data_IF_871271194303
#
_entry.id   IF_871271194303
#
_cell.length_a   1.000
_cell.length_b   1.000
_cell.length_c   1.000
_cell.angle_alpha   90.00
_cell.angle_beta   90.00
_cell.angle_gamma   90.00
#
_symmetry.space_group_name_H-M   'P 1'
#
loop_
_entity.id
_entity.type
_entity.pdbx_description
1 polymer ?
#
# COMPACT_ATOMS: atom_id res chain seq x y z
N UNK A 1 -25.03 -12.79 17.03
CA UNK A 1 -23.17 -12.79 17.35
C UNK A 1 -22.62 -12.04 16.23
N UNK A 2 -22.43 -10.96 16.70
CA UNK A 2 -21.85 -9.92 16.17
C UNK A 2 -20.31 -10.22 16.26
N UNK A 3 -19.79 -10.61 15.04
CA UNK A 3 -18.77 -10.10 14.42
C UNK A 3 -17.76 -8.74 14.34
N UNK A 4 -17.10 -8.19 15.66
CA UNK A 4 -16.84 -7.21 15.36
C UNK A 4 -15.68 -6.87 14.54
N UNK A 5 -15.60 -5.80 13.22
CA UNK A 5 -14.85 -5.67 12.67
C UNK A 5 -13.47 -5.72 12.61
N UNK A 6 -12.43 -6.64 12.54
CA UNK A 6 -11.30 -6.49 12.48
C UNK A 6 -10.83 -5.01 11.81
N UNK A 7 -9.40 -4.42 12.38
CA UNK A 7 -9.39 -3.03 11.78
C UNK A 7 -8.38 -3.33 10.75
N UNK A 8 -8.80 -3.20 9.96
CA UNK A 8 -8.49 -3.43 7.94
C UNK A 8 -7.89 -2.15 7.98
N UNK A 9 -6.58 -2.08 7.47
CA UNK A 9 -6.27 -1.13 6.14
C UNK A 9 -5.93 -1.62 5.23
N UNK A 10 -6.15 -1.02 3.96
CA UNK A 10 -5.93 -1.30 2.70
C UNK A 10 -5.13 0.19 2.19
N UNK A 11 -3.92 -0.46 1.71
CA UNK A 11 -2.35 0.36 1.22
C UNK A 11 -2.56 0.01 -0.04
N UNK A 12 -2.76 0.88 -1.00
CA UNK A 12 -2.49 0.59 -2.53
C UNK A 12 -1.36 1.69 -3.16
N UNK A 13 -0.29 0.73 -4.03
CA UNK A 13 0.50 2.11 -4.77
C UNK A 13 0.53 1.98 -6.08
N UNK A 14 0.16 3.62 -6.65
CA UNK A 14 0.33 3.48 -8.48
C UNK A 14 0.98 4.31 -8.94
N UNK A 15 1.27 3.67 -9.59
CA UNK A 15 3.07 4.22 -10.32
C UNK A 15 2.39 3.74 -12.09
N UNK A 16 2.44 5.01 -12.59
CA UNK A 16 2.07 5.11 -14.15
C UNK A 16 2.89 5.96 -15.18
N UNK A 17 3.87 6.01 -14.83
CA UNK A 17 4.96 6.33 -15.80
C UNK A 17 5.09 5.40 -16.88
N UNK A 18 5.16 5.99 -18.45
CA UNK A 18 5.61 5.11 -19.75
C UNK A 18 7.06 3.86 -19.43
N UNK A 19 6.56 2.66 -19.97
CA UNK A 19 7.72 1.66 -20.22
C UNK A 19 8.76 2.01 -21.24
N UNK A 20 9.89 1.54 -20.91
CA UNK A 20 11.28 0.75 -21.83
C UNK A 20 10.61 -0.48 -21.90
N UNK A 21 10.34 -1.08 -23.20
CA UNK A 21 9.13 -2.07 -23.29
C UNK A 21 9.77 -3.39 -23.19
N UNK A 22 9.60 -4.20 -22.42
CA UNK A 22 9.94 -6.05 -22.62
C UNK A 22 10.40 -6.75 -21.00
N UNK A 23 9.98 -5.84 -20.21
CA UNK A 23 10.18 -6.85 -18.58
C UNK A 23 8.72 -6.98 -17.94
N UNK A 24 8.97 -7.90 -17.71
CA UNK A 24 7.37 -8.28 -16.52
C UNK A 24 7.75 -7.63 -15.36
N UNK A 25 6.90 -7.24 -14.53
CA UNK A 25 6.97 -6.68 -13.21
C UNK A 25 7.16 -7.58 -12.06
N UNK A 26 7.57 -7.09 -11.34
CA UNK A 26 8.05 -7.82 -10.00
C UNK A 26 6.66 -8.19 -9.19
N UNK A 27 6.05 -9.05 -9.02
CA UNK A 27 4.46 -9.43 -7.81
C UNK A 27 5.26 -8.51 -6.57
N UNK A 28 4.06 -7.90 -6.62
CA UNK A 28 3.59 -6.91 -5.03
C UNK A 28 2.71 -7.00 -4.68
N UNK A 29 2.16 -6.31 -3.73
CA UNK A 29 1.10 -6.45 -2.57
C UNK A 29 0.73 -7.92 -1.68
N UNK A 30 -0.20 -8.18 -1.41
CA UNK A 30 -0.89 -9.10 -0.37
C UNK A 30 -1.54 -8.91 1.03
N UNK A 31 -1.36 -10.03 1.78
CA UNK A 31 -2.16 -9.34 2.80
C UNK A 31 -1.35 -9.81 3.97
N UNK A 32 -1.30 -9.14 5.11
CA UNK A 32 0.24 -8.41 6.22
C UNK A 32 -0.94 -8.08 7.53
N UNK A 33 -0.14 -9.66 8.54
CA UNK A 33 -0.58 -9.79 9.60
C UNK A 33 0.36 -8.66 10.60
N UNK A 34 -0.26 -7.82 11.33
CA UNK A 34 -0.12 -6.78 11.89
C UNK A 34 0.47 -7.28 13.24
N UNK A 35 0.40 -8.61 14.04
CA UNK A 35 1.21 -9.37 14.93
C UNK A 35 2.47 -9.15 15.44
N UNK A 36 3.47 -9.16 14.64
CA UNK A 36 4.87 -8.43 14.04
C UNK A 36 4.94 -6.85 13.61
N UNK A 37 5.39 -6.05 13.94
CA UNK A 37 5.88 -4.77 13.18
C UNK A 37 6.30 -5.07 12.09
N UNK A 38 6.28 -4.63 10.50
CA UNK A 38 6.95 -4.78 9.75
C UNK A 38 6.93 -3.59 8.87
N UNK A 39 7.57 -4.09 7.30
CA UNK A 39 7.93 -2.74 6.40
C UNK A 39 6.93 -3.04 5.24
N UNK A 40 6.86 -1.97 4.50
CA UNK A 40 6.02 -2.09 3.16
C UNK A 40 6.79 -1.36 2.43
N UNK A 41 7.25 -1.52 1.34
CA UNK A 41 8.01 -0.40 0.67
C UNK A 41 7.38 -0.64 -1.33
N UNK A 42 7.88 0.37 -1.55
CA UNK A 42 8.01 0.31 -3.17
C UNK A 42 8.87 -0.58 -3.95
N UNK A 43 8.08 -1.67 -4.78
CA UNK A 43 9.32 -2.16 -5.61
C UNK A 43 10.67 -1.88 -5.79
N UNK A 44 11.87 -2.09 -5.48
CA UNK A 44 13.21 -1.58 -5.76
C UNK A 44 13.31 -0.61 -4.63
N UNK A 45 12.70 -0.46 -3.79
CA UNK A 45 13.56 0.70 -2.84
C UNK A 45 14.98 0.48 -2.16
N UNK A 46 15.54 0.84 -2.01
CA UNK A 46 15.38 2.45 -2.12
C UNK A 46 15.78 3.01 -3.69
N UNK A 47 16.02 1.94 -4.55
CA UNK A 47 15.88 2.68 -5.29
C UNK A 47 14.75 3.11 -6.22
N UNK A 48 13.81 3.82 -7.55
CA UNK A 48 13.15 4.04 -7.86
C UNK A 48 12.13 3.21 -8.35
N UNK A 49 11.54 3.47 -8.20
CA UNK A 49 10.12 2.34 -8.07
C UNK A 49 9.89 2.13 -10.08
N UNK A 50 9.37 1.01 -10.31
CA UNK A 50 9.31 0.34 -11.69
C UNK A 50 7.73 1.41 -11.79
N UNK A 51 7.95 1.69 -13.30
CA UNK A 51 6.47 2.14 -14.04
C UNK A 51 6.06 1.15 -14.53
N UNK A 52 4.21 1.60 -14.48
CA UNK A 52 3.13 1.13 -14.29
C UNK A 52 2.94 -0.25 -13.66
N UNK A 53 2.95 0.02 -12.21
CA UNK A 53 2.98 -0.92 -11.24
C UNK A 53 1.85 -0.36 -9.95
N UNK A 54 0.81 -1.57 -10.24
CA UNK A 54 -0.77 -1.59 -8.89
C UNK A 54 0.00 -2.21 -8.29
N UNK A 55 0.37 -1.87 -6.74
CA UNK A 55 0.53 -2.94 -5.76
C UNK A 55 -0.50 -2.59 -4.19
N UNK A 56 -0.85 -3.95 -4.26
CA UNK A 56 -2.26 -3.33 -2.99
C UNK A 56 -1.82 -4.44 -1.82
N UNK A 57 -2.30 -3.54 -0.62
CA UNK A 57 -1.83 -4.58 1.11
C UNK A 57 -3.11 -4.53 1.60
N UNK A 58 -3.55 -5.34 2.36
CA UNK A 58 -4.23 -5.22 2.87
C UNK A 58 -3.53 -5.44 4.68
N UNK A 59 -3.35 -4.56 5.40
CA UNK A 59 -2.87 -4.82 6.51
C UNK A 59 -3.96 -5.64 7.75
N UNK A 60 -4.03 -6.18 8.30
CA UNK A 60 -5.07 -6.73 9.39
C UNK A 60 -4.14 -7.55 10.82
N UNK A 61 -5.30 -6.14 11.69
CA UNK A 61 -4.43 -6.95 13.44
C UNK A 61 -5.07 -8.15 13.38
N UNK A 62 -4.46 -9.12 14.10
CA UNK A 62 -5.14 -10.40 14.71
C UNK A 62 -6.38 -9.98 15.75
N UNK A 63 -6.74 -8.86 16.47
CA UNK A 63 -7.64 -8.76 17.51
C UNK A 63 -8.39 -7.57 17.14
N UNK A 64 -9.82 -7.28 17.31
CA UNK A 64 -10.97 -6.44 17.23
C UNK A 64 -10.42 -5.22 17.68
N UNK A 65 -9.86 -5.44 18.92
CA UNK A 65 -9.61 -3.89 19.52
C UNK A 65 -8.08 -3.43 19.33
N UNK A 66 -7.46 -4.08 18.29
CA UNK A 66 -6.25 -3.20 18.33
C UNK A 66 -6.40 -2.57 16.72
N UNK A 67 -5.26 -1.58 16.92
CA UNK A 67 -5.68 -0.61 15.76
C UNK A 67 -3.91 -0.68 14.92
N UNK A 68 -4.45 -0.37 13.62
CA UNK A 68 -3.51 -0.49 13.06
C UNK A 68 -2.41 0.97 12.73
N UNK A 69 -1.12 1.49 12.92
CA UNK A 69 -0.59 2.76 12.55
C UNK A 69 0.63 2.27 11.67
N UNK A 70 0.26 3.64 10.59
CA UNK A 70 1.30 3.62 9.85
C UNK A 70 2.41 4.41 9.71
N UNK A 71 3.95 4.45 9.58
CA UNK A 71 4.38 5.57 9.89
C UNK A 71 6.00 5.72 8.76
N UNK A 72 5.20 6.59 7.93
CA UNK A 72 6.37 7.06 6.87
C UNK A 72 8.23 6.90 6.95
N UNK A 73 8.80 6.67 6.33
CA UNK A 73 9.90 7.11 6.10
C UNK A 73 10.29 8.21 5.32
N UNK A 74 10.87 8.91 6.35
CA UNK A 74 10.94 10.95 5.85
C UNK A 74 11.95 10.92 4.60
N UNK A 75 12.40 9.53 3.68
CA UNK A 75 12.72 9.16 3.06
C UNK A 75 11.62 9.40 1.88
N UNK A 76 10.93 9.84 1.37
CA UNK A 76 9.52 9.73 0.60
C UNK A 76 9.83 10.58 -0.82
N UNK A 77 9.79 9.89 -2.07
CA UNK A 77 9.70 10.71 -3.15
C UNK A 77 8.80 9.54 -3.95
N UNK A 78 8.14 10.11 -4.74
CA UNK A 78 6.95 10.06 -5.78
C UNK A 78 6.96 11.39 -6.85
N UNK A 79 6.55 11.02 -8.13
CA UNK A 79 6.22 11.54 -9.17
C UNK A 79 5.66 13.04 -8.68
N UNK A 80 5.77 14.18 -9.02
CA UNK A 80 5.08 15.41 -8.85
C UNK A 80 4.10 16.26 -9.47
N UNK A 81 3.02 15.23 -9.55
CA UNK A 81 1.87 15.76 -10.83
C UNK A 81 0.76 15.94 -10.01
N UNK A 82 0.61 16.48 -8.60
CA UNK A 82 -0.47 16.57 -8.06
C UNK A 82 -1.38 15.19 -7.86
N UNK A 83 -0.69 14.20 -7.61
CA UNK A 83 -1.22 12.86 -7.74
C UNK A 83 -1.46 12.17 -8.43
N UNK A 84 -1.71 12.88 -9.80
CA UNK A 84 -2.42 12.44 -11.19
C UNK A 84 -1.86 11.02 -11.79
N UNK A 85 -0.42 10.72 -11.62
CA UNK A 85 0.04 9.74 -12.85
C UNK A 85 0.76 8.74 -11.46
N UNK A 86 0.85 9.61 -9.84
CA UNK A 86 1.88 8.36 -9.42
C UNK A 86 1.14 8.84 -8.00
N UNK A 87 1.46 7.70 -6.58
CA UNK A 87 0.33 8.11 -5.63
C UNK A 87 0.02 6.76 -4.90
N UNK A 88 0.23 7.20 -3.45
CA UNK A 88 -0.01 6.52 -2.28
C UNK A 88 -1.57 6.37 -1.90
N UNK A 89 -1.99 5.73 -1.91
CA UNK A 89 -3.81 5.04 -1.37
C UNK A 89 -4.01 5.04 -0.06
N UNK A 90 -4.43 5.22 0.85
CA UNK A 90 -4.59 4.68 2.15
C UNK A 90 -5.71 4.91 2.72
N UNK A 91 -6.73 3.66 2.78
CA UNK A 91 -8.07 2.95 2.99
C UNK A 91 -8.55 2.95 4.63
N UNK A 92 -9.37 3.02 5.23
CA UNK A 92 -9.86 2.56 6.66
C UNK A 92 -10.71 1.17 6.43
N UNK A 93 -10.51 0.61 5.53
CA UNK A 93 -11.36 -1.11 5.64
C UNK A 93 -10.41 -1.99 4.79
N UNK A 94 -11.16 -3.01 4.18
CA UNK A 94 -10.49 -4.10 3.31
C UNK A 94 -10.78 -4.15 1.94
N UNK A 95 -10.61 -2.94 1.51
CA UNK A 95 -11.08 -2.55 -0.42
C UNK A 95 -11.04 -1.41 -0.32
N UNK A 96 -10.89 -0.96 -1.96
CA UNK A 96 -11.27 0.23 -2.55
C UNK A 96 -12.05 1.16 -2.42
N UNK A 97 -13.27 0.80 -1.93
CA UNK A 97 -14.78 1.39 -1.32
C UNK A 97 -14.31 1.46 -0.45
N UNK A 98 -13.43 1.31 0.83
CA UNK A 98 -13.52 2.19 2.15
C UNK A 98 -13.37 3.90 2.21
N UNK A 99 -13.27 4.19 3.28
CA UNK A 99 -12.74 5.54 3.25
C UNK A 99 -11.45 6.38 2.99
N UNK A 100 -11.37 6.66 2.28
CA UNK A 100 -9.89 7.75 1.99
C UNK A 100 -9.18 8.20 3.43
N UNK A 101 -8.48 7.79 3.79
CA UNK A 101 -7.45 8.41 4.68
C UNK A 101 -6.73 10.00 4.80
#
# INVERSE_FOLDING_TARGET
>A
MDMFPLTWVFLALYFSRHQVRGQPDPPCGGRLNSKDAGYITSPGYPQDYPSHQNCEWIVYAPEPNQKIVLNFNPHFEIEKHDCKYDFIEIRDGDSESADLL
#
